data_IF_663450662418
#
_entry.id   IF_663450662418
#
_cell.length_a   1.000
_cell.length_b   1.000
_cell.length_c   1.000
_cell.angle_alpha   90.00
_cell.angle_beta   90.00
_cell.angle_gamma   90.00
#
_symmetry.space_group_name_H-M   'P 1'
#
loop_
_entity.id
_entity.type
_entity.pdbx_description
1 polymer ?
#
# COMPACT_ATOMS: atom_id res chain seq x y z
N UNK A 1 -8.92 0.55 -10.66
CA UNK A 1 -9.96 0.35 -10.13
C UNK A 1 -10.07 -0.69 -8.59
N UNK A 2 -9.33 -1.92 -9.26
CA UNK A 2 -9.43 -3.12 -8.12
C UNK A 2 -8.01 -1.91 -7.32
N UNK A 3 -6.65 -1.75 -7.85
CA UNK A 3 -6.00 -1.10 -7.04
C UNK A 3 -5.85 -0.03 -5.99
N UNK A 4 -6.92 1.04 -6.34
CA UNK A 4 -7.94 1.92 -5.50
C UNK A 4 -8.51 1.50 -4.40
N UNK A 5 -9.47 0.27 -4.47
CA UNK A 5 -10.08 -0.24 -3.87
C UNK A 5 -9.36 -1.20 -2.35
N UNK A 6 -8.62 -1.48 -2.74
CA UNK A 6 -7.48 -2.41 -1.94
C UNK A 6 -6.83 -1.53 -1.21
N UNK A 7 -6.14 -0.66 -2.17
CA UNK A 7 -5.44 1.41 -1.15
C UNK A 7 -6.38 1.69 -0.13
N UNK A 8 -7.85 2.07 -0.67
CA UNK A 8 -8.45 3.02 0.56
C UNK A 8 -9.04 1.80 1.11
N UNK A 9 -9.47 0.56 1.42
CA UNK A 9 -9.95 -0.75 2.34
C UNK A 9 -9.72 -0.17 3.66
N UNK A 10 -10.64 0.15 4.82
CA UNK A 10 -10.16 0.08 5.96
C UNK A 10 -8.94 -0.22 6.69
N UNK A 11 -9.24 -2.33 5.96
CA UNK A 11 -8.21 -2.59 6.74
C UNK A 11 -6.48 -2.44 6.04
N UNK A 12 -6.64 -1.94 4.67
CA UNK A 12 -5.13 -1.65 4.79
C UNK A 12 -4.66 -0.32 5.42
N UNK A 13 -5.85 0.44 5.33
CA UNK A 13 -5.81 2.13 5.74
C UNK A 13 -4.67 1.87 7.66
N UNK A 14 -5.85 1.06 8.17
CA UNK A 14 -5.59 0.54 9.76
C UNK A 14 -4.37 -0.08 9.44
N UNK A 15 -3.61 -1.25 9.04
CA UNK A 15 -2.47 -1.77 9.15
C UNK A 15 -1.62 -0.91 8.56
N UNK A 16 -1.45 0.38 7.39
CA UNK A 16 -0.38 0.89 7.25
C UNK A 16 -0.38 2.16 8.34
N UNK A 17 -1.45 2.60 8.84
CA UNK A 17 -1.58 3.45 9.87
C UNK A 17 -0.45 2.64 11.68
N UNK A 18 -1.12 1.37 11.84
CA UNK A 18 -0.75 0.80 13.22
C UNK A 18 0.28 0.36 13.21
N UNK A 19 1.00 -0.39 12.12
CA UNK A 19 1.84 -1.02 11.87
C UNK A 19 2.85 -1.21 11.10
N UNK A 20 2.75 -0.39 10.15
CA UNK A 20 3.76 -0.31 8.64
C UNK A 20 4.29 1.38 9.17
N UNK A 21 4.09 1.97 9.37
CA UNK A 21 4.45 3.58 9.84
C UNK A 21 5.39 3.45 10.93
N UNK A 22 4.61 2.39 12.10
CA UNK A 22 5.90 2.97 13.24
C UNK A 22 7.02 1.59 13.31
N UNK A 23 6.75 0.09 12.26
CA UNK A 23 7.44 -0.66 12.30
C UNK A 23 8.58 -0.46 11.12
N UNK A 24 8.33 0.06 10.18
CA UNK A 24 9.33 0.06 8.98
C UNK A 24 9.95 1.48 9.03
N UNK A 25 11.32 0.66 8.72
CA UNK A 25 12.46 2.01 8.84
C UNK A 25 12.96 2.71 7.24
N UNK A 26 12.54 1.69 6.41
CA UNK A 26 12.71 2.28 4.97
C UNK A 26 11.66 0.88 4.13
N UNK A 27 11.30 1.89 3.11
CA UNK A 27 10.36 1.25 1.84
C UNK A 27 10.64 1.60 0.87
N UNK A 28 10.60 1.39 -0.75
CA UNK A 28 10.41 1.41 -1.83
C UNK A 28 9.16 0.74 -2.49
N UNK A 29 8.29 1.53 -3.25
CA UNK A 29 7.05 0.80 -3.77
C UNK A 29 7.30 0.98 -5.41
N UNK A 30 7.59 -0.16 -6.13
CA UNK A 30 7.16 -0.12 -7.81
C UNK A 30 6.42 -0.45 -7.64
N UNK A 31 5.48 0.13 -8.67
CA UNK A 31 4.20 -1.00 -9.49
C UNK A 31 4.16 -1.02 -10.62
N UNK A 32 4.25 -2.15 -11.66
CA UNK A 32 4.67 -2.03 -13.12
C UNK A 32 3.16 -2.59 -13.64
N UNK A 33 2.83 -1.89 -15.07
CA UNK A 33 2.20 -1.96 -16.32
C UNK A 33 2.91 -2.64 -17.40
N UNK A 34 2.12 -3.18 -18.49
CA UNK A 34 2.47 -4.13 -19.40
C UNK A 34 3.19 -2.87 -20.55
N UNK A 35 4.38 -3.48 -20.85
CA UNK A 35 5.00 -2.45 -21.54
C UNK A 35 3.99 -2.82 -22.95
N UNK A 36 3.72 -0.96 -23.71
CA UNK A 36 2.63 -1.17 -24.81
C UNK A 36 3.76 -0.73 -26.13
#
# INVERSE_FOLDING_TARGET
AAYSRYNDHPDHVAFVRDRWIPEIEAFLEIDYAPLS
#
